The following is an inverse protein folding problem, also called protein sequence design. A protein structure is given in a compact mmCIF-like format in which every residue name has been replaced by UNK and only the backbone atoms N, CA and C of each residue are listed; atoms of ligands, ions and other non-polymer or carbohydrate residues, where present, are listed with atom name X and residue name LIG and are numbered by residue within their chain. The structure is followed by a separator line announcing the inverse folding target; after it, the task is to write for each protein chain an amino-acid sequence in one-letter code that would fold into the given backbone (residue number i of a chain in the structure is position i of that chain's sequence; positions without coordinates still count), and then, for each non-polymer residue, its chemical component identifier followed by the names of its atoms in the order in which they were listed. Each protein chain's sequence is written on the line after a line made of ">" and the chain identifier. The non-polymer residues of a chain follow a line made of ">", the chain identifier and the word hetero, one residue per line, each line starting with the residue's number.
data_IF_778688523729
#
_entry.id   IF_778688523729
#
_cell.length_a   1.000
_cell.length_b   1.000
_cell.length_c   1.000
_cell.angle_alpha   90.00
_cell.angle_beta   90.00
_cell.angle_gamma   90.00
#
_symmetry.space_group_name_H-M   'P 1'
#
loop_
_entity.id
_entity.type
_entity.pdbx_description
1 polymer ?
#
# COMPACT_ATOMS: atom_id res chain seq x y z
N UNK A 1 -5.53 -10.07 -1.48
CA UNK A 1 -4.02 -10.46 -1.75
C UNK A 1 -2.85 -9.87 -1.72
N UNK A 2 -3.12 -8.27 -0.99
CA UNK A 2 -2.14 -8.05 -0.71
C UNK A 2 -1.66 -8.53 0.44
N UNK A 3 -2.13 -8.87 1.54
CA UNK A 3 -2.06 -9.51 2.94
C UNK A 3 -1.10 -10.86 2.90
N UNK A 4 -1.97 -11.54 1.73
CA UNK A 4 -1.28 -12.51 1.89
C UNK A 4 -0.01 -12.96 0.78
N UNK A 5 0.44 -11.97 -0.01
CA UNK A 5 1.70 -11.31 0.22
C UNK A 5 3.13 -11.08 1.13
N UNK A 6 2.13 -10.33 1.91
CA UNK A 6 2.77 -10.08 3.71
C UNK A 6 3.08 -11.15 4.41
N UNK A 7 2.05 -12.28 4.28
CA UNK A 7 2.29 -13.77 5.17
C UNK A 7 3.57 -14.43 4.84
N UNK A 8 4.26 -13.93 3.31
CA UNK A 8 5.33 -14.70 2.89
C UNK A 8 6.72 -14.56 3.77
N UNK A 9 7.22 -15.66 4.82
CA UNK A 9 8.22 -15.63 5.37
C UNK A 9 9.03 -14.73 5.12
N UNK A 10 9.60 -14.28 4.02
CA UNK A 10 10.88 -13.25 3.73
C UNK A 10 10.67 -11.85 3.95
N UNK A 11 9.19 -11.42 3.33
CA UNK A 11 8.39 -10.23 3.58
C UNK A 11 8.30 -10.05 5.07
N UNK A 12 7.86 -10.59 5.63
CA UNK A 12 7.42 -10.72 6.81
C UNK A 12 9.04 -10.31 7.82
N UNK A 13 9.92 -11.03 7.73
CA UNK A 13 11.15 -10.81 7.97
C UNK A 13 12.17 -9.56 7.61
N UNK A 14 11.22 -9.44 6.35
CA UNK A 14 12.32 -7.91 5.98
C UNK A 14 11.19 -6.63 6.87
N UNK A 15 9.73 -6.93 6.89
CA UNK A 15 8.88 -6.08 7.59
C UNK A 15 9.27 -5.52 8.85
N UNK A 16 9.51 -6.85 9.90
CA UNK A 16 10.26 -7.12 11.39
C UNK A 16 11.38 -6.10 11.56
N UNK A 17 12.40 -6.29 10.51
CA UNK A 17 13.49 -5.70 10.62
C UNK A 17 13.35 -4.60 10.43
N UNK A 18 13.14 -4.07 9.36
CA UNK A 18 12.39 -2.43 9.08
C UNK A 18 11.50 -1.50 10.13
N UNK A 19 11.05 -2.69 10.99
CA UNK A 19 10.12 -2.47 12.18
C UNK A 19 11.02 -2.00 13.52
N UNK A 20 11.51 -2.86 13.84
CA UNK A 20 13.06 -2.77 14.52
C UNK A 20 13.57 -1.81 14.56
N UNK A 21 14.06 -1.08 13.06
CA UNK A 21 14.89 0.31 12.79
C UNK A 21 13.98 1.19 13.10
N UNK A 22 12.72 0.85 13.16
CA UNK A 22 11.75 2.60 13.11
C UNK A 22 11.55 2.54 14.59
N UNK A 23 11.44 1.73 15.23
CA UNK A 23 10.82 1.57 16.94
C UNK A 23 12.20 2.12 17.76
N UNK A 24 13.34 1.59 17.62
CA UNK A 24 14.35 1.85 17.69
C UNK A 24 14.66 3.58 17.54
N UNK A 25 14.85 4.10 16.33
CA UNK A 25 14.55 5.87 16.50
C UNK A 25 13.52 6.82 17.19
N UNK A 26 12.43 5.82 17.14
CA UNK A 26 11.21 7.09 17.40
C UNK A 26 11.04 6.40 19.39
N UNK A 27 11.65 5.24 19.48
CA UNK A 27 11.94 5.02 21.46
C UNK A 27 12.57 5.87 22.07
N UNK A 28 13.70 6.96 21.42
CA UNK A 28 14.71 7.58 21.76
C UNK A 28 14.38 9.27 21.02
N UNK A 29 13.81 9.70 22.26
CA UNK A 29 13.71 11.67 21.44
C UNK A 29 14.73 12.06 21.18
N UNK A 30 15.92 11.83 21.69
CA UNK A 30 17.14 12.59 21.37
C UNK A 30 17.63 11.94 20.04
N UNK A 31 17.53 10.73 19.53
CA UNK A 31 17.55 9.76 17.81
C UNK A 31 16.72 10.12 17.02
N UNK A 32 15.52 10.41 17.33
CA UNK A 32 14.45 11.01 16.48
C UNK A 32 14.72 12.27 16.19
N UNK A 33 15.02 13.45 17.23
CA UNK A 33 15.64 14.79 17.24
C UNK A 33 16.84 14.78 16.21
N UNK A 34 18.13 14.37 16.17
CA UNK A 34 18.85 13.98 15.04
C UNK A 34 18.43 13.45 13.70
N UNK A 35 17.94 12.36 13.54
CA UNK A 35 16.96 11.61 12.47
C UNK A 35 16.56 12.89 12.06
N UNK A 36 15.40 13.82 12.44
CA UNK A 36 14.85 15.02 11.89
C UNK A 36 15.66 15.97 11.25
N UNK A 37 16.79 16.08 12.16
CA UNK A 37 17.78 17.35 11.56
C UNK A 37 18.40 16.65 10.01
N UNK A 38 18.86 15.43 10.11
CA UNK A 38 19.42 14.91 9.49
C UNK A 38 18.58 14.49 7.68
N UNK A 39 17.20 14.65 8.26
CA UNK A 39 16.29 14.48 7.06
C UNK A 39 15.32 16.22 6.83
N UNK A 40 16.16 16.90 7.21
CA UNK A 40 15.01 18.16 6.92
C UNK A 40 13.91 18.29 7.24
N UNK A 41 13.63 17.84 8.67
CA UNK A 41 12.63 17.57 9.41
C UNK A 41 11.53 16.26 8.56
N UNK A 42 11.83 15.21 7.41
CA UNK A 42 10.69 15.00 7.39
C UNK A 42 10.96 13.51 8.07
N UNK A 43 9.49 12.90 8.48
CA UNK A 43 9.29 11.95 9.17
C UNK A 43 9.58 10.70 8.17
N UNK A 44 10.46 9.77 9.06
CA UNK A 44 10.16 8.15 8.24
C UNK A 44 8.73 7.70 9.20
N UNK A 45 8.02 6.92 8.36
CA UNK A 45 6.42 6.62 8.24
C UNK A 45 6.95 5.00 8.95
N UNK A 46 6.14 4.92 10.11
CA UNK A 46 6.32 3.76 10.52
C UNK A 46 5.60 2.36 10.00
N UNK A 47 6.13 0.90 9.60
CA UNK A 47 5.30 -0.16 9.25
C UNK A 47 4.00 -0.42 10.05
N UNK A 48 2.75 -0.22 10.19
CA UNK A 48 1.67 -0.93 10.50
C UNK A 48 1.60 -2.16 10.57
N UNK A 49 1.21 -2.78 11.31
CA UNK A 49 0.70 -4.20 11.44
C UNK A 49 -0.81 -4.91 10.73
N UNK A 50 -1.52 -3.43 10.01
CA UNK A 50 -2.80 -4.15 9.83
C UNK A 50 -3.22 -3.62 8.45
N UNK A 51 -2.50 -2.57 7.72
CA UNK A 51 -2.43 -2.54 6.27
C UNK A 51 -1.37 -2.28 5.56
N UNK A 52 -1.59 -3.32 4.12
CA UNK A 52 -0.01 -3.42 3.47
C UNK A 52 0.24 -2.13 2.82
N UNK A 53 -0.45 -1.58 2.36
CA UNK A 53 0.00 0.41 1.27
C UNK A 53 0.72 0.52 2.69
N UNK A 54 0.35 0.45 3.90
CA UNK A 54 1.44 1.57 4.91
C UNK A 54 2.40 1.04 4.97
N UNK A 55 2.68 -0.56 5.21
CA UNK A 55 3.98 -1.26 4.94
C UNK A 55 4.91 -0.83 3.66
N UNK A 56 4.36 -1.14 2.45
CA UNK A 56 5.05 -0.26 1.68
C UNK A 56 5.27 0.77 1.29
N UNK A 57 4.62 2.35 2.06
CA UNK A 57 5.05 3.51 2.15
C UNK A 57 6.09 3.85 3.08
N UNK A 58 6.11 2.68 4.04
CA UNK A 58 6.93 2.84 5.55
C UNK A 58 7.81 2.44 5.06
N UNK A 59 8.47 1.35 4.24
CA UNK A 59 9.62 0.82 3.57
C UNK A 59 10.51 1.49 2.30
N UNK A 60 9.17 1.71 1.76
CA UNK A 60 9.46 3.06 0.92
C UNK A 60 10.42 4.24 1.20
N UNK A 61 9.60 4.63 2.43
CA UNK A 61 10.45 6.33 3.13
C UNK A 61 11.53 5.76 3.80
N UNK A 62 11.70 4.59 4.67
CA UNK A 62 12.92 4.12 5.02
C UNK A 62 13.91 4.02 4.67
N UNK A 63 14.08 3.59 2.76
CA UNK A 63 15.29 2.83 2.30
C UNK A 63 14.92 4.09 0.95
N UNK A 64 14.56 5.50 1.02
CA UNK A 64 14.87 6.95 0.83
C UNK A 64 15.80 7.38 1.72
N UNK A 65 15.15 7.62 3.06
CA UNK A 65 16.63 7.91 3.78
C UNK A 65 17.72 7.19 4.36
N UNK A 66 17.80 6.20 3.66
CA UNK A 66 18.92 5.07 3.86
C UNK A 66 20.36 5.60 4.01
N UNK A 67 20.45 6.41 3.34
CA UNK A 67 22.03 7.31 3.86
C UNK A 67 22.10 8.26 4.46
N UNK A 68 20.51 9.06 4.41
CA UNK A 68 20.57 9.85 6.09
C UNK A 68 20.86 9.21 7.69
N UNK A 69 20.29 8.08 7.31
CA UNK A 69 20.42 7.05 8.61
C UNK A 69 22.17 6.69 8.74
N UNK A 70 22.39 6.17 7.31
CA UNK A 70 23.83 5.61 7.36
C UNK A 70 24.69 6.99 8.22
N UNK A 71 25.00 8.15 8.09
CA UNK A 71 25.51 9.38 8.57
C UNK A 71 25.08 9.48 9.52
N UNK A 72 23.71 9.60 10.04
CA UNK A 72 23.06 9.44 11.59
C UNK A 72 24.12 8.56 12.55
N UNK A 73 24.38 7.48 12.16
CA UNK A 73 25.04 6.04 12.42
C UNK A 73 26.58 6.55 12.93
N UNK A 74 27.08 7.41 11.84
CA UNK A 74 28.51 7.92 12.20
C UNK A 74 28.90 9.58 12.90
N UNK A 75 27.65 9.64 13.49
CA UNK A 75 27.35 11.20 13.55
C UNK A 75 28.09 11.01 15.40
N UNK A 76 28.79 12.21 15.52
CA UNK A 76 29.77 11.78 17.49
C UNK A 76 28.65 12.08 17.90
N UNK A 77 27.35 13.09 17.71
CA UNK A 77 26.10 13.21 19.07
C UNK A 77 25.08 11.84 19.39
N UNK A 78 25.50 10.80 18.38
CA UNK A 78 24.74 9.39 17.89
C UNK A 78 25.56 8.71 18.89
N UNK A 79 26.52 8.65 18.28
CA UNK A 79 27.62 7.69 19.35
C UNK A 79 28.01 8.39 20.83
N UNK A 80 27.61 9.71 20.82
CA UNK A 80 27.61 9.97 22.43
C UNK A 80 26.22 9.90 23.27
N UNK A 81 25.35 9.79 22.57
CA UNK A 81 23.53 9.18 23.43
C UNK A 81 23.79 8.17 23.40
N UNK A 82 24.55 7.08 22.31
CA UNK A 82 24.51 5.26 22.31
C UNK A 82 25.24 5.16 23.50
N UNK A 83 26.46 5.69 23.98
CA UNK A 83 27.43 5.37 25.02
C UNK A 83 26.69 5.66 26.34
N UNK A 84 25.84 6.56 26.48
CA UNK A 84 25.18 6.40 27.60
C UNK A 84 23.58 5.74 28.00
N UNK A 85 23.56 5.30 27.17
CA UNK A 85 22.56 4.18 26.96
C UNK A 85 22.22 2.91 28.39
N UNK A 86 21.61 2.50 28.31
CA UNK A 86 21.51 0.92 29.51
C UNK A 86 22.24 -0.10 28.61
N UNK A 87 22.82 -0.69 29.84
CA UNK A 87 23.27 -2.05 29.00
C UNK A 87 22.34 -2.99 27.84
N UNK A 88 21.73 -3.50 28.70
CA UNK A 88 20.53 -4.15 27.71
C UNK A 88 19.87 -3.23 26.53
N UNK A 89 20.03 -1.82 26.50
CA UNK A 89 19.87 -1.44 25.05
C UNK A 89 20.95 -1.93 24.34
N UNK A 90 22.21 -1.62 24.46
CA UNK A 90 22.91 -1.90 23.65
C UNK A 90 22.96 -3.33 22.61
N UNK A 91 22.63 -4.49 22.55
CA UNK A 91 22.16 -5.24 21.37
C UNK A 91 21.50 -5.18 20.58
N UNK A 92 20.41 -4.34 21.04
CA UNK A 92 19.44 -3.55 19.75
C UNK A 92 20.23 -2.61 18.99
N UNK A 93 21.08 -1.28 20.22
CA UNK A 93 21.70 -0.55 19.21
C UNK A 93 22.59 -1.16 18.14
N UNK A 94 23.33 -2.36 18.63
CA UNK A 94 24.63 -3.09 17.71
C UNK A 94 23.35 -3.88 16.78
N UNK A 95 22.33 -4.62 17.03
CA UNK A 95 21.50 -5.30 15.82
C UNK A 95 21.21 -4.04 14.93
N UNK A 96 20.75 -2.99 15.52
CA UNK A 96 20.34 -1.59 14.39
C UNK A 96 20.77 -1.29 13.77
N UNK A 97 22.48 -0.88 14.13
CA UNK A 97 23.54 -0.75 13.46
C UNK A 97 24.19 -1.40 12.20
N UNK A 98 24.16 -2.54 12.58
CA UNK A 98 24.37 -4.04 11.55
C UNK A 98 23.30 -4.10 10.41
N UNK A 99 21.99 -4.05 10.67
CA UNK A 99 20.89 -4.00 9.94
C UNK A 99 20.71 -2.49 8.78
N UNK A 100 21.35 -1.32 9.63
CA UNK A 100 21.76 -0.32 9.19
C UNK A 100 22.57 0.15 7.91
N UNK A 101 23.73 -0.68 7.84
CA UNK A 101 24.94 -1.02 7.69
C UNK A 101 25.34 -1.99 6.71
N UNK A 102 23.65 -2.93 6.75
CA UNK A 102 23.94 -3.94 5.68
C UNK A 102 23.16 -3.78 4.17
N UNK A 103 24.23 -3.41 3.43
CA UNK A 103 23.91 -3.27 2.11
C UNK A 103 22.37 -4.44 1.64
N UNK A 104 22.94 -5.73 1.65
CA UNK A 104 21.57 -7.13 1.33
C UNK A 104 20.36 -6.74 2.00
N UNK A 105 20.78 -6.22 3.11
CA UNK A 105 18.89 -5.79 3.48
C UNK A 105 18.38 -4.94 2.98
N UNK A 106 19.15 -3.74 2.41
CA UNK A 106 18.70 -2.55 1.28
C UNK A 106 18.40 -3.12 -0.08
N UNK A 107 18.89 -3.52 -0.59
CA UNK A 107 18.67 -4.63 -1.63
C UNK A 107 17.79 -5.20 -1.69
N UNK A 108 17.23 -5.96 -0.44
CA UNK A 108 15.97 -6.79 -0.30
C UNK A 108 14.92 -5.56 -1.03
N UNK A 109 14.76 -4.88 0.19
CA UNK A 109 13.77 -3.26 0.05
C UNK A 109 14.08 -3.15 -1.28
N UNK A 110 14.90 -2.86 -1.77
CA UNK A 110 14.65 -2.18 -3.90
C UNK A 110 14.20 -3.23 -4.17
N UNK A 111 14.51 -4.38 -4.08
CA UNK A 111 14.31 -6.13 -4.88
C UNK A 111 12.77 -5.63 -4.87
N UNK A 112 12.11 -5.78 -3.30
CA UNK A 112 10.49 -5.70 -2.71
C UNK A 112 9.56 -5.03 -2.86
N UNK A 113 10.65 -3.66 -3.06
CA UNK A 113 9.33 -2.30 -3.61
C UNK A 113 9.47 -2.17 -5.35
N UNK A 114 10.24 -2.59 -5.74
CA UNK A 114 9.97 -2.65 -7.30
C UNK A 114 9.20 -4.01 -7.57
N UNK A 115 8.80 -4.89 -7.11
CA UNK A 115 8.32 -6.12 -6.77
C UNK A 115 6.69 -5.78 -7.12
N UNK A 116 6.24 -4.73 -5.84
CA UNK A 116 5.08 -4.43 -5.35
C UNK A 116 4.89 -3.51 -6.30
N UNK A 117 5.44 -2.42 -6.59
CA UNK A 117 4.99 -1.03 -7.16
C UNK A 117 3.96 -1.27 -8.18
N UNK A 118 3.76 -2.02 -9.12
CA UNK A 118 3.17 -2.34 -10.21
C UNK A 118 1.70 -2.66 -9.56
N UNK A 119 1.62 -3.60 -8.84
CA UNK A 119 0.57 -4.24 -7.96
C UNK A 119 0.02 -2.70 -7.52
N UNK A 120 0.47 -2.03 -6.49
CA UNK A 120 0.14 -0.78 -6.10
C UNK A 120 0.29 0.63 -6.48
N UNK A 121 0.43 0.30 -8.19
CA UNK A 121 -0.16 1.38 -9.14
C UNK A 121 -2.05 0.61 -9.52
N UNK A 122 -1.91 -0.46 -10.09
CA UNK A 122 -3.32 -0.81 -10.52
C UNK A 122 -4.27 -0.88 -8.94
N UNK A 123 -3.85 -1.04 -7.74
CA UNK A 123 -4.43 -0.99 -6.38
C UNK A 123 -4.81 0.93 -6.17
N UNK A 124 -4.40 1.49 -6.92
CA UNK A 124 -4.18 3.06 -6.74
C UNK A 124 -5.14 3.35 -7.54
N UNK A 125 -5.22 2.57 -8.64
CA UNK A 125 -5.65 2.89 -9.77
C UNK A 125 -7.70 2.76 -9.34
N UNK A 126 -7.59 1.69 -8.54
CA UNK A 126 -9.12 0.53 -8.15
C UNK A 126 -9.56 2.10 -7.49
N UNK A 127 -8.41 2.67 -6.36
CA UNK A 127 -8.84 3.44 -5.46
C UNK A 127 -9.20 4.97 -6.37
N UNK A 128 -8.85 5.18 -7.48
CA UNK A 128 -9.38 6.35 -8.02
C UNK A 128 -10.84 6.75 -8.17
N UNK A 129 -10.38 8.25 -7.68
CA UNK A 129 -12.65 8.37 -7.86
C UNK A 129 -13.32 8.54 -9.25
N UNK A 130 -12.17 9.23 -10.65
CA UNK A 130 -12.49 8.45 -11.59
C UNK A 130 -12.86 6.95 -12.11
N UNK A 131 -14.18 7.09 -12.38
CA UNK A 131 -14.92 5.73 -13.04
C UNK A 131 -14.19 5.19 -13.50
N UNK A 132 -12.93 4.30 -13.35
CA UNK A 132 -12.08 3.41 -14.10
C UNK A 132 -13.12 2.26 -14.33
N UNK A 133 -13.81 2.22 -15.64
CA UNK A 133 -14.22 1.60 -16.52
C UNK A 133 -13.78 -0.20 -15.96
N UNK A 134 -14.59 -1.13 -15.58
CA UNK A 134 -13.96 -2.62 -15.46
C UNK A 134 -12.96 -2.82 -16.46
N UNK A 135 -13.07 -2.28 -17.73
CA UNK A 135 -12.08 -3.32 -18.89
C UNK A 135 -10.65 -2.51 -18.25
N UNK A 136 -10.56 -1.08 -17.92
CA UNK A 136 -9.13 -0.88 -18.24
C UNK A 136 -8.59 -1.33 -16.44
N UNK A 137 -9.37 -1.76 -15.90
CA UNK A 137 -8.74 -2.58 -14.73
C UNK A 137 -7.84 -4.01 -15.16
N UNK A 138 -8.99 -4.44 -15.96
CA UNK A 138 -8.33 -5.91 -16.36
C UNK A 138 -7.24 -5.93 -17.13
N UNK A 139 -6.95 -4.55 -18.02
CA UNK A 139 -5.72 -4.52 -18.97
C UNK A 139 -4.87 -3.69 -18.15
N UNK A 140 -4.70 -3.15 -17.21
CA UNK A 140 -3.96 -2.76 -16.37
C UNK A 140 -3.66 -3.99 -15.40
N UNK A 141 -4.23 -4.94 -15.01
CA UNK A 141 -3.69 -5.97 -14.32
C UNK A 141 -3.35 -7.25 -15.26
N UNK A 142 -3.60 -6.82 -16.23
CA UNK A 142 -2.86 -8.11 -17.68
C UNK A 142 -1.08 -7.17 -17.74
N UNK A 143 -1.21 -5.91 -17.66
CA UNK A 143 0.18 -5.34 -18.10
C UNK A 143 1.22 -5.73 -16.77
N UNK A 144 0.53 -5.81 -15.65
CA UNK A 144 1.13 -5.75 -14.51
C UNK A 144 1.45 -7.50 -14.50
N UNK A 145 1.10 -8.19 -14.70
CA UNK A 145 0.92 -9.93 -14.79
C UNK A 145 2.27 -10.07 -15.95
N UNK A 146 2.18 -9.32 -16.99
CA UNK A 146 3.50 -9.78 -18.49
C UNK A 146 4.47 -8.63 -17.41
N UNK A 147 4.62 -7.58 -17.13
CA UNK A 147 5.65 -6.98 -16.49
C UNK A 147 6.42 -7.43 -15.61
N UNK A 148 5.77 -8.45 -14.29
CA UNK A 148 6.28 -8.87 -13.57
C UNK A 148 6.92 -10.67 -13.97
N UNK A 149 6.13 -11.16 -14.87
CA UNK A 149 6.50 -12.35 -15.45
C UNK A 149 8.27 -12.60 -16.51
N UNK A 150 8.09 -11.03 -16.99
CA UNK A 150 9.48 -10.92 -17.59
C UNK A 150 10.32 -10.09 -16.37
N UNK A 151 10.39 -9.54 -15.61
CA UNK A 151 11.22 -8.95 -14.73
C UNK A 151 11.88 -9.88 -13.82
N UNK A 152 11.03 -11.63 -13.17
CA UNK A 152 10.91 -12.13 -12.32
C UNK A 152 10.24 -13.13 -11.92
N UNK A 153 10.68 -14.24 -12.99
CA UNK A 153 9.62 -15.11 -13.48
C UNK A 153 9.92 -16.28 -12.37
N UNK A 154 11.06 -16.81 -11.59
CA UNK A 154 10.89 -17.26 -10.73
C UNK A 154 9.90 -16.71 -9.08
N UNK A 155 9.83 -15.38 -8.12
CA UNK A 155 9.54 -14.97 -7.72
C UNK A 155 7.74 -14.90 -8.23
N UNK A 156 7.34 -14.35 -9.41
CA UNK A 156 6.32 -14.17 -9.90
C UNK A 156 5.00 -15.62 -10.02
N UNK A 157 5.71 -16.69 -10.14
CA UNK A 157 4.99 -18.16 -10.12
C UNK A 157 4.83 -18.54 -8.66
N UNK A 158 5.09 -17.77 -7.84
CA UNK A 158 4.59 -18.08 -6.65
C UNK A 158 3.06 -16.98 -5.89
N UNK A 159 3.44 -15.84 -6.25
CA UNK A 159 3.04 -14.45 -6.28
C UNK A 159 1.86 -15.19 -7.31
N UNK A 160 1.84 -15.26 -8.17
CA UNK A 160 0.85 -15.38 -8.81
C UNK A 160 -0.37 -16.59 -8.62
N UNK A 161 -0.18 -17.17 -8.15
CA UNK A 161 -1.29 -18.34 -7.41
C UNK A 161 -1.95 -17.17 -6.28
N UNK A 162 -1.16 -16.59 -5.76
CA UNK A 162 -1.66 -15.64 -4.47
C UNK A 162 -2.86 -14.92 -5.21
N UNK A 163 -2.25 -14.10 -6.16
CA UNK A 163 -2.78 -12.88 -6.91
C UNK A 163 -4.13 -13.66 -8.10
N UNK A 164 -3.94 -14.60 -8.28
CA UNK A 164 -5.03 -15.20 -9.20
C UNK A 164 -5.84 -16.05 -8.67
N UNK A 165 -5.67 -16.55 -7.20
CA UNK A 165 -6.79 -17.16 -6.51
C UNK A 165 -7.62 -16.13 -5.53
N UNK A 166 -6.93 -14.84 -5.49
CA UNK A 166 -7.71 -13.58 -4.91
C UNK A 166 -8.65 -13.23 -6.04
N UNK A 167 -7.82 -12.97 -7.03
CA UNK A 167 -8.23 -12.08 -8.38
C UNK A 167 -9.94 -12.85 -8.64
N UNK A 168 -9.32 -14.41 -8.89
CA UNK A 168 -10.86 -14.68 -9.18
C UNK A 168 -12.14 -15.04 -8.27
N UNK A 169 -11.45 -15.00 -7.05
CA UNK A 169 -12.00 -15.00 -5.56
C UNK A 169 -13.21 -13.72 -5.15
N UNK A 170 -12.47 -12.21 -5.76
CA UNK A 170 -12.93 -11.36 -5.24
C UNK A 170 -13.25 -10.24 -6.09
N UNK A 171 -12.63 -10.77 -7.57
CA UNK A 171 -13.49 -9.50 -8.56
C UNK A 171 -13.57 -10.63 -9.84
N UNK A 172 -13.63 -11.23 -10.31
CA UNK A 172 -13.76 -12.46 -11.30
C UNK A 172 -15.60 -13.11 -11.22
N UNK A 173 -16.45 -12.28 -11.29
CA UNK A 173 -17.47 -12.77 -11.56
C UNK A 173 -17.64 -13.45 -12.77
N UNK A 174 -18.33 -14.34 -12.90
CA UNK A 174 -18.07 -14.87 -14.56
C UNK A 174 -19.13 -13.83 -14.93
N UNK A 175 -19.85 -13.46 -15.02
CA UNK A 175 -20.53 -11.99 -15.60
C UNK A 175 -19.95 -11.22 -15.99
N UNK A 176 -19.26 -10.40 -15.12
CA UNK A 176 -18.49 -9.49 -15.81
C UNK A 176 -17.49 -9.62 -17.09
N UNK A 177 -16.65 -11.27 -17.21
CA UNK A 177 -16.01 -11.08 -17.97
C UNK A 177 -16.53 -11.59 -19.13
N UNK A 178 -18.01 -11.80 -19.32
CA UNK A 178 -18.95 -12.46 -20.39
C UNK A 178 -19.61 -10.47 -20.79
N UNK A 179 -19.82 -9.84 -19.92
CA UNK A 179 -19.84 -8.60 -20.42
C UNK A 179 -18.75 -8.14 -21.16
N UNK A 180 -17.55 -7.64 -20.28
CA UNK A 180 -16.57 -7.12 -21.23
C UNK A 180 -16.44 -7.98 -22.79
N UNK A 181 -16.26 -9.42 -22.87
CA UNK A 181 -16.05 -9.58 -23.87
C UNK A 181 -17.55 -9.61 -24.75
N UNK A 182 -18.52 -9.25 -24.95
CA UNK A 182 -19.68 -8.66 -25.39
C UNK A 182 -19.60 -7.43 -25.54
N UNK A 183 -19.03 -6.70 -25.30
CA UNK A 183 -18.55 -4.67 -24.72
C UNK A 183 -17.68 -4.73 -26.09
N UNK A 184 -16.64 -5.28 -25.72
CA UNK A 184 -15.61 -5.01 -26.69
C UNK A 184 -15.95 -5.34 -28.88
N UNK A 185 -17.08 -6.41 -28.38
CA UNK A 185 -17.06 -6.86 -29.72
C UNK A 185 -18.66 -6.56 -30.78
N UNK A 186 -19.17 -5.79 -29.43
CA UNK A 186 -20.22 -4.64 -29.69
C UNK A 186 -19.50 -3.27 -30.52
N UNK A 187 -18.57 -2.92 -29.94
CA UNK A 187 -17.94 -1.55 -30.18
C UNK A 187 -17.22 -1.58 -31.45
N UNK A 188 -17.02 -3.09 -31.57
CA UNK A 188 -16.02 -3.39 -32.83
C UNK A 188 -17.11 -3.48 -34.57
N UNK A 189 -18.48 -3.74 -34.31
CA UNK A 189 -19.54 -3.82 -35.34
C UNK A 189 -21.24 -3.42 -35.46
N UNK A 190 -21.07 -2.98 -34.74
CA UNK A 190 -22.92 -2.36 -34.71
C UNK A 190 -23.01 -1.01 -33.61
N UNK A 191 -23.41 0.38 -34.38
CA UNK A 191 -23.67 1.29 -33.53
C UNK A 191 -25.14 1.53 -32.98
N UNK A 192 -25.97 0.17 -32.94
CA UNK A 192 -27.01 -0.25 -32.54
C UNK A 192 -26.94 -0.40 -30.80
N UNK A 193 -27.98 0.56 -29.97
CA UNK A 193 -28.17 0.83 -28.78
C UNK A 193 -29.31 -0.50 -28.53
N UNK A 194 -28.41 -1.76 -28.64
CA UNK A 194 -29.27 -2.62 -27.93
C UNK A 194 -29.63 -2.75 -25.87
N UNK A 195 -30.45 -3.47 -25.73
CA UNK A 195 -30.68 -3.75 -24.06
C UNK A 195 -29.89 -4.36 -23.12
N UNK A 196 -28.50 -4.93 -23.71
CA UNK A 196 -27.57 -5.89 -23.31
C UNK A 196 -26.81 -4.89 -23.26
N UNK A 197 -26.25 -3.78 -24.03
CA UNK A 197 -25.23 -2.79 -23.86
C UNK A 197 -25.84 -1.88 -22.51
N UNK A 198 -26.67 -1.16 -22.29
CA UNK A 198 -27.30 -0.81 -21.17
C UNK A 198 -26.92 -1.50 -20.01
N UNK A 199 -27.17 -3.17 -19.78
CA UNK A 199 -26.96 -3.82 -18.65
C UNK A 199 -25.62 -3.97 -18.77
N UNK A 200 -24.53 -3.53 -19.57
CA UNK A 200 -23.00 -3.90 -19.82
C UNK A 200 -22.66 -2.75 -18.66
N UNK A 201 -23.20 -1.22 -19.45
CA UNK A 201 -22.45 -0.34 -19.36
C UNK A 201 -22.72 -0.75 -17.38
N UNK A 202 -24.05 -1.05 -16.94
CA UNK A 202 -24.57 -0.71 -15.83
C UNK A 202 -23.49 -1.35 -14.85
N UNK A 203 -23.19 -2.38 -15.30
CA UNK A 203 -22.31 -4.05 -14.44
C UNK A 203 -20.89 -3.47 -14.86
N UNK A 204 -20.38 -2.52 -15.49
CA UNK A 204 -18.98 -2.16 -15.85
C UNK A 204 -18.72 -1.16 -15.07
N UNK A 205 -20.18 -0.34 -14.57
CA UNK A 205 -20.15 1.01 -14.18
C UNK A 205 -20.06 0.86 -12.11
N UNK A 206 -20.45 -0.60 -12.02
CA UNK A 206 -20.32 -0.97 -10.66
C UNK A 206 -18.97 -0.65 -9.67
N UNK A 207 -18.97 0.07 -8.50
CA UNK A 207 -17.29 0.44 -7.92
C UNK A 207 -17.04 -1.06 -7.38
N UNK A 208 -15.70 -1.86 -8.19
CA UNK A 208 -15.06 -3.01 -7.47
C UNK A 208 -14.53 -2.77 -6.46
N UNK A 209 -14.94 -1.84 -5.34
CA UNK A 209 -13.59 -1.72 -4.01
C UNK A 209 -14.18 -0.76 -3.36
N UNK A 210 -14.57 -1.26 -1.88
CA UNK A 210 -15.45 -0.51 -0.76
C UNK A 210 -14.32 -0.22 0.07
N UNK A 211 -13.37 0.30 -0.96
CA UNK A 211 -12.26 1.12 -0.51
C UNK A 211 -12.83 2.78 -0.40
N UNK A 212 -13.48 2.91 -1.39
CA UNK A 212 -13.92 4.82 -1.68
C UNK A 212 -14.75 4.80 -0.45
N UNK A 213 -15.73 4.04 -0.16
CA UNK A 213 -16.65 4.00 0.79
C UNK A 213 -15.97 4.26 2.19
N UNK A 214 -14.35 3.14 2.36
CA UNK A 214 -14.39 3.60 3.61
C UNK A 214 -13.13 5.06 3.41
N UNK A 215 -12.77 5.75 2.68
CA UNK A 215 -12.27 6.66 2.50
C UNK A 215 -13.15 7.87 2.84
N UNK A 216 -14.79 7.79 2.04
CA UNK A 216 -16.07 8.98 2.58
C UNK A 216 -15.67 8.88 4.33
N UNK A 217 -15.82 7.50 4.66
CA UNK A 217 -16.07 7.28 6.29
C UNK A 217 -14.99 7.93 6.96
N UNK A 218 -13.75 7.80 6.18
CA UNK A 218 -12.69 8.33 6.91
C UNK A 218 -12.68 9.59 7.16
N UNK A 219 -13.30 10.49 6.29
CA UNK A 219 -13.36 11.79 5.93
C UNK A 219 -14.27 12.44 7.19
N UNK A 220 -15.24 11.68 6.73
CA UNK A 220 -16.78 11.77 7.96
C UNK A 220 -16.61 11.03 9.82
N UNK A 221 -15.27 10.46 10.04
CA UNK A 221 -14.81 10.12 11.11
C UNK A 221 -14.49 11.49 12.14
N UNK A 222 -14.21 12.00 12.06
CA UNK A 222 -13.92 13.09 12.98
C UNK A 222 -15.14 13.99 13.57
N UNK A 223 -16.60 13.28 12.60
CA UNK A 223 -17.96 14.17 13.04
C UNK A 223 -18.61 12.83 13.47
N UNK A 224 -18.23 11.95 13.69
CA UNK A 224 -19.01 10.56 13.97
C UNK A 224 -18.20 10.59 15.17
N UNK A 225 -17.06 10.29 15.57
CA UNK A 225 -16.19 9.41 16.45
C UNK A 225 -15.60 10.63 17.90
N UNK A 226 -15.84 12.15 17.25
CA UNK A 226 -15.72 12.55 18.65
C UNK A 226 -17.22 13.27 19.10
N UNK A 227 -17.35 12.75 20.58
CA UNK A 227 -18.41 12.75 21.69
C UNK A 227 -19.08 14.43 21.42
N UNK A 228 -18.25 15.53 20.96
CA UNK A 228 -18.70 16.88 20.70
C UNK A 228 -19.10 17.49 19.52
N UNK A 229 -19.02 16.65 18.22
CA UNK A 229 -19.42 16.60 16.93
C UNK A 229 -20.44 15.52 16.58
N UNK A 230 -20.79 14.68 17.31
CA UNK A 230 -21.41 13.40 17.30
C UNK A 230 -22.93 13.66 16.45
N UNK A 231 -22.91 13.54 15.47
CA UNK A 231 -24.59 13.71 14.51
C UNK A 231 -25.17 12.75 14.48
N UNK A 232 -26.75 13.29 14.80
CA UNK A 232 -27.38 11.89 14.72
C UNK A 232 -27.37 10.96 13.30
N UNK A 233 -27.44 9.92 13.45
CA UNK A 233 -27.81 8.78 12.08
C UNK A 233 -28.69 9.15 11.17
N UNK A 234 -29.17 9.99 10.99
CA UNK A 234 -30.57 10.42 10.12
C UNK A 234 -29.44 11.73 9.16
N UNK A 235 -28.63 13.11 10.49
CA UNK A 235 -28.13 13.62 10.20
C UNK A 235 -26.75 13.55 8.83
N UNK A 236 -26.26 12.40 9.80
CA UNK A 236 -25.04 11.86 9.17
C UNK A 236 -25.26 11.28 7.93
N UNK A 237 -26.40 10.63 7.85
CA UNK A 237 -26.63 10.09 6.27
C UNK A 237 -26.91 11.09 5.37
N UNK A 238 -27.85 11.86 5.56
CA UNK A 238 -28.06 13.23 4.32
C UNK A 238 -26.76 13.69 4.16
N UNK A 239 -25.90 13.94 5.09
CA UNK A 239 -24.36 14.99 5.15
C UNK A 239 -23.71 13.82 4.59
N UNK A 240 -23.55 12.84 4.38
CA UNK A 240 -23.08 11.88 3.58
C UNK A 240 -23.34 11.95 1.61
N UNK A 241 -24.83 11.90 1.77
CA UNK A 241 -25.18 11.84 0.58
C UNK A 241 -25.11 13.28 -0.08
N UNK A 242 -25.42 14.04 0.28
CA UNK A 242 -25.22 15.27 -0.27
C UNK A 242 -23.97 15.57 -0.98
N UNK A 243 -23.11 15.03 0.07
CA UNK A 243 -21.28 15.18 -0.51
C UNK A 243 -21.02 14.07 -1.30
N UNK A 244 -21.77 12.92 -1.66
CA UNK A 244 -21.36 12.13 -2.64
C UNK A 244 -22.14 12.64 -4.17
N UNK A 245 -22.87 13.35 -3.94
CA UNK A 245 -23.91 14.02 -5.02
C UNK A 245 -23.51 15.65 -5.08
N UNK A 246 -22.85 16.37 -4.54
CA UNK A 246 -22.08 17.53 -5.20
C UNK A 246 -21.28 17.24 -6.35
#
# INVERSE_FOLDING_TARGET
>A
MMEDIGKDKHVHDLVSKAQMITSFIYGYNRILHMMRECTDGHAIIRPGPTRFTSQFIALESLHKFRHELGTLMHSSEYLAHVATLREESRDVVYEVSCLISDHRFWDRISYYLKLIEPLVQVLRMVDGEDKNDMGYLYEAMDKVKERLREKHPMTFQKWWRIIDTRWESTLHYDLHTAVVGYVIQLDYKTGQRNPLARIAIRILSQTTSSSQCERNWSTFSLIHTKVRNKLSATRLEKLVYCHYNM
#
